data_IF_943986035781
#
_entry.id   IF_943986035781
#
_cell.length_a   1.000
_cell.length_b   1.000
_cell.length_c   1.000
_cell.angle_alpha   90.00
_cell.angle_beta   90.00
_cell.angle_gamma   90.00
#
_symmetry.space_group_name_H-M   'P 1'
#
loop_
_entity.id
_entity.type
_entity.pdbx_description
1 polymer ?
#
# COMPACT_ATOMS: atom_id res chain seq x y z
N UNK A 1 12.74 10.34 -8.88
CA UNK A 1 12.46 9.35 -9.27
C UNK A 1 12.90 9.88 -11.06
N UNK A 2 12.90 8.19 -11.59
CA UNK A 2 12.96 8.79 -13.10
C UNK A 2 11.62 9.35 -13.71
N UNK A 3 11.51 10.07 -14.53
CA UNK A 3 10.37 10.96 -14.88
C UNK A 3 9.02 10.58 -15.42
N UNK A 4 9.71 8.84 -15.97
CA UNK A 4 8.50 8.06 -16.83
C UNK A 4 8.15 6.86 -15.74
N UNK A 5 8.66 6.52 -14.30
CA UNK A 5 7.90 5.88 -13.68
C UNK A 5 6.36 6.08 -12.74
N UNK A 6 5.73 6.08 -13.22
CA UNK A 6 4.72 6.50 -12.36
C UNK A 6 3.68 5.53 -12.09
N UNK A 7 3.23 5.56 -10.83
CA UNK A 7 2.26 4.59 -10.59
C UNK A 7 1.16 5.10 -10.67
N UNK A 8 0.24 4.02 -11.55
CA UNK A 8 -0.82 3.75 -12.41
C UNK A 8 -1.52 3.20 -11.24
N UNK A 9 -3.26 3.45 -10.78
CA UNK A 9 -4.23 2.88 -10.49
C UNK A 9 -5.43 3.33 -10.61
N UNK A 10 -6.33 2.18 -11.66
CA UNK A 10 -7.71 3.14 -12.15
C UNK A 10 -7.24 3.97 -13.03
N UNK A 11 -6.07 4.33 -13.83
CA UNK A 11 -6.07 5.18 -14.57
C UNK A 11 -5.65 6.52 -14.59
N UNK A 12 -5.10 6.85 -12.76
CA UNK A 12 -4.59 7.49 -12.16
C UNK A 12 -3.19 7.72 -12.08
N UNK A 13 -2.45 8.89 -12.26
CA UNK A 13 -1.26 8.56 -12.01
C UNK A 13 -0.88 9.23 -10.92
N UNK A 14 -0.14 9.07 -10.35
CA UNK A 14 0.98 9.00 -8.88
C UNK A 14 2.19 8.74 -8.69
N UNK A 15 3.30 10.01 -8.22
CA UNK A 15 4.32 9.74 -8.66
C UNK A 15 5.00 9.33 -7.03
N UNK A 16 3.92 9.53 -6.06
CA UNK A 16 4.36 8.79 -4.92
C UNK A 16 4.22 7.22 -4.98
N UNK A 17 4.98 6.20 -4.59
CA UNK A 17 4.78 4.83 -4.17
C UNK A 17 4.61 4.41 -2.76
N UNK A 18 4.47 5.67 -1.58
CA UNK A 18 4.10 5.71 -0.40
C UNK A 18 2.60 5.86 -0.25
N UNK A 19 1.61 5.06 0.62
CA UNK A 19 0.36 5.77 0.87
C UNK A 19 0.25 5.42 2.36
N UNK A 20 -0.37 6.64 2.77
CA UNK A 20 -0.74 6.74 4.42
C UNK A 20 -1.94 5.20 4.79
N UNK A 21 -1.60 4.41 5.87
CA UNK A 21 -2.59 3.49 6.01
C UNK A 21 -3.63 4.22 7.03
N UNK A 22 -4.86 3.92 7.33
CA UNK A 22 -5.93 3.82 8.17
C UNK A 22 -5.39 3.49 9.49
N UNK A 23 -5.44 4.07 10.67
CA UNK A 23 -5.32 3.36 12.11
C UNK A 23 -5.34 3.89 13.37
N UNK A 24 -4.17 5.29 13.26
CA UNK A 24 -4.28 6.16 14.12
C UNK A 24 -3.80 7.91 13.73
N UNK A 25 -4.70 8.34 13.98
CA UNK A 25 -4.58 9.73 12.95
C UNK A 25 -4.54 10.99 14.37
N UNK A 26 -2.88 11.36 13.79
CA UNK A 26 -2.88 12.88 14.47
C UNK A 26 -3.16 13.50 12.93
N UNK A 27 -3.04 15.35 13.29
CA UNK A 27 -2.49 16.08 12.18
C UNK A 27 -0.97 15.66 11.91
N UNK A 28 -0.63 16.01 12.87
CA UNK A 28 1.52 15.83 12.46
C UNK A 28 1.37 14.62 11.67
N UNK A 29 1.13 13.44 12.05
CA UNK A 29 0.73 12.03 11.14
C UNK A 29 0.57 12.41 9.55
N UNK A 30 -0.27 13.04 9.48
CA UNK A 30 -0.92 13.44 8.00
C UNK A 30 0.29 14.45 7.47
N UNK A 31 0.69 15.70 8.17
CA UNK A 31 1.23 16.19 7.88
C UNK A 31 2.92 15.99 7.03
N UNK A 32 3.21 14.94 8.15
CA UNK A 32 4.58 14.54 7.95
C UNK A 32 4.53 13.52 6.79
N UNK A 33 3.10 12.51 6.68
CA UNK A 33 3.12 11.68 6.03
C UNK A 33 3.22 12.75 3.99
N UNK A 34 2.63 13.74 3.87
CA UNK A 34 2.44 14.15 2.95
C UNK A 34 3.69 14.94 2.69
N UNK A 35 4.29 16.17 3.62
CA UNK A 35 5.46 16.76 3.63
C UNK A 35 6.61 15.81 3.10
N UNK A 36 6.85 14.84 4.17
CA UNK A 36 8.36 14.07 4.57
C UNK A 36 8.30 13.05 3.41
N UNK A 37 7.17 11.76 3.96
CA UNK A 37 6.93 10.56 3.31
C UNK A 37 6.53 10.77 1.57
N UNK A 38 5.58 12.19 1.34
CA UNK A 38 5.59 12.61 -0.13
C UNK A 38 4.22 11.74 -0.51
N UNK A 39 3.64 11.59 0.42
CA UNK A 39 1.69 10.20 -0.05
C UNK A 39 1.38 11.44 -0.76
N UNK A 40 0.64 10.94 -1.89
CA UNK A 40 -0.25 11.34 -2.57
C UNK A 40 -1.05 10.84 -2.33
N UNK A 41 -1.90 9.26 -1.48
CA UNK A 41 -2.74 8.82 -1.44
C UNK A 41 -3.05 8.40 0.73
N UNK A 42 -4.09 8.77 0.86
CA UNK A 42 -4.51 9.04 2.27
C UNK A 42 -5.86 8.11 2.60
N UNK A 43 -5.01 7.04 3.05
CA UNK A 43 -6.72 6.17 3.61
C UNK A 43 -7.16 6.82 4.91
N UNK A 44 -8.33 6.93 4.60
CA UNK A 44 -9.65 6.87 5.78
C UNK A 44 -10.38 6.30 6.24
N UNK A 45 -10.94 6.23 7.76
CA UNK A 45 -11.97 4.93 8.36
C UNK A 45 -13.03 6.32 7.97
N UNK A 46 -14.25 5.80 7.24
CA UNK A 46 -15.35 7.40 7.66
C UNK A 46 -16.15 6.97 8.36
N UNK A 47 -16.17 6.08 9.30
CA UNK A 47 -16.78 6.09 11.25
C UNK A 47 -16.63 6.80 11.93
N UNK A 48 -15.50 7.52 11.74
CA UNK A 48 -14.67 8.39 12.48
C UNK A 48 -14.61 9.63 12.46
N UNK A 49 -15.13 10.15 10.84
CA UNK A 49 -15.24 11.14 10.67
C UNK A 49 -16.54 12.15 11.26
N UNK A 50 -17.53 11.51 12.23
CA UNK A 50 -18.59 11.93 12.09
C UNK A 50 -18.49 11.71 13.61
N UNK A 51 -17.80 11.92 14.55
CA UNK A 51 -17.91 13.01 15.77
C UNK A 51 -18.26 14.05 16.18
N UNK A 52 -19.62 14.87 16.54
CA UNK A 52 -19.78 15.79 15.97
C UNK A 52 -19.07 17.03 16.64
N UNK A 53 -18.36 16.74 17.58
CA UNK A 53 -17.15 17.53 18.48
C UNK A 53 -15.67 17.65 17.80
N UNK A 54 -15.20 16.71 17.20
CA UNK A 54 -13.95 16.67 16.30
C UNK A 54 -13.77 17.70 15.22
N UNK A 55 -12.80 18.02 14.84
CA UNK A 55 -13.03 19.08 13.61
C UNK A 55 -12.38 17.97 12.72
N UNK A 56 -13.18 18.44 11.38
CA UNK A 56 -13.44 17.06 10.35
C UNK A 56 -11.93 17.14 9.90
N UNK A 57 -11.57 15.83 9.91
CA UNK A 57 -9.90 15.75 9.08
C UNK A 57 -9.48 15.77 7.77
N UNK A 58 -11.33 15.93 6.82
CA UNK A 58 -11.29 16.48 5.64
C UNK A 58 -10.88 17.63 5.33
N UNK A 59 -11.10 18.49 6.18
CA UNK A 59 -10.58 20.15 6.02
C UNK A 59 -9.70 20.77 6.07
N UNK A 60 -8.70 19.34 6.69
CA UNK A 60 -6.95 19.54 6.89
C UNK A 60 -6.33 18.77 5.63
N UNK A 61 -6.73 18.16 4.74
CA UNK A 61 -6.27 17.11 3.80
C UNK A 61 -6.75 18.05 2.45
N UNK A 62 -5.26 18.50 1.76
CA UNK A 62 -4.81 18.92 0.44
C UNK A 62 -5.79 18.59 -0.48
N UNK A 63 -6.55 19.45 -1.40
CA UNK A 63 -7.22 18.58 -2.61
C UNK A 63 -6.72 18.35 -3.28
N UNK A 64 -5.45 18.07 -3.16
CA UNK A 64 -4.66 17.04 -4.36
C UNK A 64 -4.28 16.02 -3.82
N UNK A 65 -4.66 15.89 -2.87
CA UNK A 65 -4.21 14.51 -2.30
C UNK A 65 -5.65 13.62 -2.47
N UNK A 66 -4.78 11.96 -2.94
CA UNK A 66 -6.22 11.16 -3.31
C UNK A 66 -6.90 10.46 -1.67
N UNK A 67 -8.03 10.60 -1.72
CA UNK A 67 -8.64 9.77 -0.48
C UNK A 67 -8.96 9.19 -0.98
N UNK A 68 -8.27 7.58 0.04
CA UNK A 68 -8.87 6.21 -0.27
C UNK A 68 -9.22 5.85 0.76
N UNK A 69 -11.06 6.18 1.01
CA UNK A 69 -11.50 5.88 2.30
C UNK A 69 -11.73 4.46 1.83
N UNK A 70 -11.47 3.73 3.38
CA UNK A 70 -11.91 1.39 3.86
C UNK A 70 -13.04 1.65 4.13
N UNK A 71 -13.39 0.80 3.89
CA UNK A 71 -14.56 -0.70 4.49
C UNK A 71 -14.41 -0.92 5.84
N UNK A 72 -13.42 -0.16 6.72
CA UNK A 72 -12.97 -1.14 7.92
C UNK A 72 -13.98 -1.21 8.86
N UNK A 73 -14.15 -2.22 9.49
CA UNK A 73 -14.91 -2.82 10.16
C UNK A 73 -16.52 -3.71 10.03
N UNK A 74 -16.42 -3.36 8.43
CA UNK A 74 -17.34 -4.19 7.69
C UNK A 74 -17.21 -5.73 7.75
N UNK A 75 -18.48 -6.42 8.24
CA UNK A 75 -17.56 -8.25 8.46
C UNK A 75 -18.54 -8.92 7.13
N UNK A 76 -19.44 -8.36 6.43
CA UNK A 76 -19.89 -8.36 4.98
C UNK A 76 -19.61 -7.69 3.74
N UNK A 77 -20.05 -8.10 2.43
CA UNK A 77 -20.00 -7.78 1.32
C UNK A 77 -20.83 -6.61 1.61
N UNK A 78 -22.02 -6.70 1.88
CA UNK A 78 -23.28 -5.50 1.79
C UNK A 78 -22.75 -4.42 2.75
N UNK A 79 -22.27 -4.89 3.81
CA UNK A 79 -21.70 -3.93 5.14
C UNK A 79 -20.68 -3.13 4.32
N UNK A 80 -19.62 -3.61 3.64
CA UNK A 80 -18.46 -2.68 2.66
C UNK A 80 -19.16 -2.23 1.97
N UNK A 81 -20.03 -2.43 0.79
CA UNK A 81 -20.81 -1.63 -0.03
C UNK A 81 -21.30 -0.43 0.50
N UNK A 82 -21.88 -0.38 1.76
CA UNK A 82 -23.22 0.26 2.36
C UNK A 82 -21.98 1.71 2.78
N UNK A 83 -20.63 0.77 3.48
CA UNK A 83 -19.65 2.28 3.94
C UNK A 83 -19.23 2.73 2.36
N UNK A 84 -18.89 1.74 1.62
CA UNK A 84 -17.55 2.60 0.34
C UNK A 84 -19.40 3.83 -0.21
N UNK A 85 -20.50 3.51 -0.50
CA UNK A 85 -21.24 4.46 -1.05
C UNK A 85 -21.34 5.22 -0.28
N UNK A 86 -21.31 5.52 1.35
CA UNK A 86 -21.93 7.09 2.11
C UNK A 86 -20.53 7.85 1.83
N UNK A 87 -18.93 6.87 1.98
CA UNK A 87 -18.01 7.95 1.71
C UNK A 87 -17.89 8.06 0.27
N UNK A 88 -18.55 8.24 -0.74
CA UNK A 88 -18.67 8.94 -1.85
C UNK A 88 -19.78 9.98 -1.84
N UNK A 89 -20.85 9.39 -0.84
CA UNK A 89 -21.53 10.49 -1.10
C UNK A 89 -21.09 11.58 0.34
N UNK A 90 -20.40 11.21 0.74
CA UNK A 90 -19.50 12.51 1.93
C UNK A 90 -18.43 13.20 0.96
N UNK A 91 -18.09 12.98 -0.51
CA UNK A 91 -17.48 13.89 -1.01
C UNK A 91 -15.96 12.94 -1.36
N UNK A 92 -15.72 11.71 -0.92
CA UNK A 92 -14.44 11.24 -0.69
C UNK A 92 -14.06 10.58 -2.45
N UNK A 93 -15.04 11.30 -3.18
CA UNK A 93 -14.57 10.39 -4.12
C UNK A 93 -14.77 8.83 -4.67
N UNK A 94 -14.12 8.35 -5.93
CA UNK A 94 -14.60 6.88 -6.58
C UNK A 94 -13.64 5.66 -5.90
N UNK A 95 -11.92 5.97 -5.36
CA UNK A 95 -11.50 4.96 -4.79
C UNK A 95 -12.03 4.80 -3.50
N UNK A 96 -11.85 3.78 -3.31
CA UNK A 96 -12.20 2.80 -1.60
C UNK A 96 -11.33 1.12 -1.64
N UNK A 97 -10.24 1.59 -0.47
CA UNK A 97 -9.91 0.02 -0.50
C UNK A 97 -11.24 -0.89 0.52
N UNK A 98 -11.26 -1.47 0.36
CA UNK A 98 -11.80 -2.69 0.52
C UNK A 98 -11.43 -3.65 1.73
N UNK A 99 -11.68 -3.32 3.06
CA UNK A 99 -11.64 -4.12 3.68
C UNK A 99 -13.05 -5.32 4.36
N UNK A 100 -12.83 -6.43 4.16
CA UNK A 100 -13.98 -7.35 4.87
C UNK A 100 -13.45 -8.00 5.96
N UNK A 101 -13.28 -7.81 6.86
CA UNK A 101 -13.18 -9.13 8.11
C UNK A 101 -13.92 -9.49 9.48
N UNK A 102 -14.00 -10.73 9.32
CA UNK A 102 -15.22 -11.10 10.19
C UNK A 102 -14.24 -11.55 11.53
N UNK A 103 -13.15 -11.27 11.64
CA UNK A 103 -12.47 -11.70 12.66
C UNK A 103 -11.91 -10.40 13.35
N UNK A 104 -12.10 -10.24 14.51
CA UNK A 104 -11.62 -8.79 15.45
C UNK A 104 -10.48 -8.63 15.85
N UNK A 105 -9.79 -9.82 16.24
CA UNK A 105 -8.95 -10.07 16.84
C UNK A 105 -7.29 -9.90 16.13
N UNK A 106 -7.74 -10.70 15.14
CA UNK A 106 -6.26 -10.74 14.15
C UNK A 106 -6.42 -9.91 12.71
N UNK A 107 -7.60 -9.07 12.94
CA UNK A 107 -7.87 -8.47 11.53
C UNK A 107 -7.58 -8.95 10.16
N UNK A 108 -7.90 -10.71 10.05
CA UNK A 108 -7.47 -10.64 9.04
C UNK A 108 -8.59 -10.61 8.13
N UNK A 109 -8.34 -10.53 6.32
CA UNK A 109 -8.83 -10.06 5.36
C UNK A 109 -10.23 -11.77 4.96
N UNK A 110 -11.45 -11.15 4.77
CA UNK A 110 -12.38 -12.65 4.39
C UNK A 110 -12.16 -12.34 2.88
N UNK A 111 -11.45 -13.27 2.08
CA UNK A 111 -11.22 -13.04 0.41
C UNK A 111 -12.57 -13.19 -0.36
N UNK A 112 -13.45 -14.13 0.35
CA UNK A 112 -14.36 -14.57 -0.31
C UNK A 112 -15.53 -13.15 -0.60
N UNK A 113 -15.57 -12.90 0.65
CA UNK A 113 -16.62 -11.44 0.92
C UNK A 113 -15.75 -10.35 0.28
N UNK A 114 -14.24 -10.43 0.07
CA UNK A 114 -13.88 -9.47 -0.61
C UNK A 114 -13.96 -9.23 -1.82
N UNK A 115 -14.14 -10.41 -2.90
CA UNK A 115 -14.22 -10.83 -4.06
C UNK A 115 -15.55 -9.72 -4.12
N UNK A 116 -17.09 -10.34 -3.07
CA UNK A 116 -18.20 -10.07 -3.65
C UNK A 116 -18.42 -8.38 -3.51
N UNK A 117 -17.71 -8.05 -2.68
CA UNK A 117 -17.99 -6.26 -2.51
C UNK A 117 -17.48 -5.72 -3.62
N UNK A 118 -16.14 -6.30 -3.83
CA UNK A 118 -15.24 -5.49 -5.54
C UNK A 118 -15.97 -5.82 -6.48
N UNK A 119 -16.85 -6.98 -6.97
CA UNK A 119 -17.61 -7.20 -7.92
C UNK A 119 -19.00 -5.81 -8.04
N UNK A 120 -19.49 -6.11 -6.73
CA UNK A 120 -20.32 -4.75 -6.74
C UNK A 120 -19.92 -3.68 -6.64
N UNK A 121 -19.28 -3.24 -6.03
CA UNK A 121 -18.79 -1.84 -6.37
C UNK A 121 -17.69 -1.56 -7.56
N UNK A 122 -17.05 -1.90 -8.12
CA UNK A 122 -16.56 -1.91 -9.40
C UNK A 122 -17.88 -1.82 -10.67
N UNK A 123 -18.43 -2.43 -10.66
CA UNK A 123 -20.03 -2.38 -11.51
C UNK A 123 -20.34 -1.12 -11.12
N UNK A 124 -20.89 -0.67 -9.84
CA UNK A 124 -20.82 0.93 -9.42
C UNK A 124 -20.22 1.96 -10.14
N UNK A 125 -19.09 1.56 -10.75
CA UNK A 125 -17.76 2.74 -10.77
C UNK A 125 -16.75 3.11 -9.95
N UNK A 126 -16.52 2.34 -8.60
CA UNK A 126 -15.40 2.74 -7.84
C UNK A 126 -14.36 2.24 -8.27
N UNK A 127 -13.26 2.34 -8.01
CA UNK A 127 -11.69 2.70 -8.26
C UNK A 127 -11.51 1.25 -6.91
N UNK A 128 -11.68 0.15 -7.22
CA UNK A 128 -11.33 -1.08 -5.59
C UNK A 128 -10.17 -1.49 -5.85
N UNK A 129 -9.59 -1.18 -4.64
CA UNK A 129 -8.48 -1.71 -4.10
C UNK A 129 -8.61 -2.64 -2.85
N UNK A 130 -8.72 -3.92 -3.01
CA UNK A 130 -9.40 -4.76 -1.75
C UNK A 130 -8.24 -5.79 -0.92
N UNK A 131 -7.78 -5.39 0.20
CA UNK A 131 -6.97 -5.60 1.24
C UNK A 131 -7.71 -7.45 1.15
N UNK A 132 -6.53 -8.02 0.94
CA UNK A 132 -6.94 -9.77 0.92
C UNK A 132 -5.20 -10.75 1.73
N UNK A 133 -5.81 -11.62 2.25
CA UNK A 133 -4.78 -12.48 2.82
C UNK A 133 -4.31 -13.05 1.03
N UNK A 134 -2.69 -13.35 0.78
CA UNK A 134 -2.21 -13.30 -0.35
C UNK A 134 -2.59 -15.00 -0.80
N UNK A 135 -3.10 -14.70 -1.69
CA UNK A 135 -3.86 -15.89 -2.10
C UNK A 135 -3.97 -16.07 -4.10
N UNK A 136 -3.34 -16.66 -4.90
CA UNK A 136 -3.33 -16.34 -6.68
C UNK A 136 -4.35 -16.84 -6.92
N UNK A 137 -5.43 -17.33 -6.34
CA UNK A 137 -6.42 -17.86 -7.67
C UNK A 137 -7.52 -16.42 -6.72
N UNK A 138 -7.58 -16.45 -5.21
CA UNK A 138 -8.19 -15.19 -4.88
C UNK A 138 -7.80 -14.05 -5.55
N UNK A 139 -6.61 -13.81 -5.71
CA UNK A 139 -6.04 -12.58 -7.24
C UNK A 139 -6.50 -11.97 -8.31
N UNK A 140 -6.72 -13.63 -8.82
CA UNK A 140 -7.52 -13.85 -9.96
C UNK A 140 -9.26 -13.13 -10.65
N UNK A 141 -9.62 -13.79 -9.28
CA UNK A 141 -10.98 -13.52 -9.02
C UNK A 141 -11.39 -11.89 -8.93
N UNK A 142 -10.16 -11.49 -8.15
CA UNK A 142 -9.93 -10.57 -7.84
C UNK A 142 -10.15 -9.58 -9.23
N UNK A 143 -9.09 -9.41 -10.12
CA UNK A 143 -9.13 -9.05 -11.20
C UNK A 143 -10.30 -9.25 -11.90
N UNK A 144 -10.91 -10.05 -11.83
CA UNK A 144 -11.85 -10.37 -13.06
C UNK A 144 -12.97 -9.86 -12.44
N UNK A 145 -13.19 -9.23 -10.64
CA UNK A 145 -14.03 -8.81 -10.03
C UNK A 145 -13.89 -7.17 -10.57
N UNK A 146 -13.05 -6.50 -11.28
CA UNK A 146 -12.78 -5.34 -11.73
C UNK A 146 -11.72 -4.62 -10.52
N UNK A 147 -11.04 -5.08 -9.84
CA UNK A 147 -9.97 -4.46 -8.56
C UNK A 147 -9.81 -3.45 -9.97
N UNK A 148 -8.88 -2.45 -8.83
CA UNK A 148 -7.64 -1.68 -10.27
C UNK A 148 -6.45 -1.73 -9.32
N UNK A 149 -6.17 -2.34 -8.08
CA UNK A 149 -4.91 -2.92 -7.85
C UNK A 149 -5.60 -3.67 -6.93
N UNK A 150 -4.35 -4.78 -6.13
CA UNK A 150 -4.08 -5.39 -5.31
C UNK A 150 -3.15 -5.38 -4.00
N UNK A 151 -4.23 -5.77 -3.40
CA UNK A 151 -3.42 -4.96 -1.58
C UNK A 151 -3.40 -6.42 -0.45
N UNK A 152 -2.08 -7.32 -0.90
CA UNK A 152 -1.63 -8.48 0.05
C UNK A 152 -1.24 -7.90 1.39
N UNK A 153 -1.98 -8.38 2.53
CA UNK A 153 -1.43 -8.20 3.56
C UNK A 153 0.42 -8.99 3.73
N UNK A 154 0.98 -8.05 3.97
CA UNK A 154 2.31 -9.20 4.83
C UNK A 154 2.65 -9.16 6.39
N UNK A 155 1.98 -8.56 7.01
CA UNK A 155 1.52 -9.54 8.30
C UNK A 155 0.21 -8.52 8.68
N UNK A 156 -0.05 -9.05 10.08
CA UNK A 156 -1.54 -8.58 10.66
C UNK A 156 -1.26 -7.28 10.41
N UNK A 157 -2.30 -6.72 10.45
CA UNK A 157 -2.74 -5.15 10.69
C UNK A 157 -2.07 -5.01 12.12
N UNK A 158 -1.53 -3.93 11.80
CA UNK A 158 -0.70 -2.85 13.21
C UNK A 158 0.08 -3.89 14.11
N UNK A 159 1.11 -4.72 13.36
CA UNK A 159 1.63 -5.77 13.69
C UNK A 159 3.57 -5.53 13.62
N UNK A 160 3.47 -4.62 12.86
CA UNK A 160 5.31 -4.36 12.62
C UNK A 160 6.06 -5.58 12.22
N UNK A 161 5.73 -6.58 11.84
CA UNK A 161 6.11 -7.90 11.57
C UNK A 161 6.81 -8.03 10.18
N UNK A 162 6.76 -6.96 9.72
CA UNK A 162 7.29 -6.85 8.43
C UNK A 162 6.49 -8.10 6.91
N UNK A 163 7.65 -8.74 6.54
CA UNK A 163 6.96 -9.18 5.08
C UNK A 163 7.18 -10.96 5.59
N UNK A 164 5.84 -11.16 6.41
CA UNK A 164 5.62 -12.57 6.75
C UNK A 164 5.39 -13.13 5.75
N UNK A 165 4.89 -12.85 4.71
CA UNK A 165 3.83 -13.62 3.55
C UNK A 165 4.85 -13.38 2.15
N UNK A 166 6.06 -12.60 2.33
CA UNK A 166 7.19 -12.71 1.11
C UNK A 166 6.80 -13.87 -0.35
N UNK A 167 6.87 -14.53 0.21
CA UNK A 167 6.69 -15.44 -1.30
C UNK A 167 5.51 -15.52 -1.58
N UNK A 168 4.26 -15.53 -0.88
CA UNK A 168 3.16 -15.28 -1.67
C UNK A 168 2.74 -14.03 -2.37
N UNK A 169 3.63 -13.12 -1.87
CA UNK A 169 3.30 -11.50 -2.59
C UNK A 169 4.34 -11.59 -3.54
N UNK A 170 5.40 -12.20 -4.02
CA UNK A 170 6.07 -12.55 -5.07
C UNK A 170 5.36 -13.43 -5.95
N UNK A 171 4.84 -14.21 -5.84
CA UNK A 171 4.23 -14.89 -6.60
C UNK A 171 2.64 -13.44 -7.35
N UNK A 172 2.64 -13.07 -6.70
CA UNK A 172 1.14 -12.29 -6.48
C UNK A 172 1.77 -11.23 -8.23
N UNK A 173 3.30 -11.06 -7.76
CA UNK A 173 4.07 -9.89 -8.59
C UNK A 173 4.38 -10.31 -9.44
N UNK A 174 4.97 -11.46 -9.86
CA UNK A 174 4.93 -12.58 -11.37
C UNK A 174 4.07 -12.76 -11.74
N UNK A 175 2.65 -12.95 -11.31
CA UNK A 175 1.50 -13.48 -12.36
C UNK A 175 0.47 -12.75 -11.97
N UNK A 176 0.27 -11.43 -11.79
CA UNK A 176 -1.10 -10.74 -11.88
C UNK A 176 -0.43 -8.99 -12.32
N UNK A 177 -1.14 -8.94 -13.46
CA UNK A 177 -0.69 -7.78 -14.59
C UNK A 177 -1.04 -6.24 -13.46
N UNK A 178 -2.02 -6.47 -12.10
CA UNK A 178 -2.58 -5.06 -11.44
C UNK A 178 -1.11 -5.01 -10.89
N UNK A 179 -1.48 -3.40 -10.21
CA UNK A 179 -0.79 -2.66 -9.23
C UNK A 179 -0.80 -3.77 -8.31
N UNK A 180 0.68 -4.44 -7.38
CA UNK A 180 0.64 -4.98 -6.20
C UNK A 180 0.79 -3.88 -5.47
N UNK A 181 0.32 -3.59 -4.10
CA UNK A 181 0.63 -3.22 -3.26
C UNK A 181 0.96 -3.32 -1.84
N UNK A 182 1.81 -3.98 -1.46
CA UNK A 182 2.30 -4.42 0.31
C UNK A 182 1.35 -3.27 0.85
N UNK A 183 0.49 -4.03 2.01
CA UNK A 183 -0.28 -3.85 3.24
C UNK A 183 -0.31 -4.16 4.16
N UNK A 184 -0.70 -3.68 5.23
CA UNK A 184 -0.54 -4.15 6.63
C UNK A 184 1.10 -4.91 7.11
N UNK A 185 1.51 -4.85 8.40
CA UNK A 185 2.37 -5.25 8.68
C UNK A 185 3.98 -5.07 8.57
N UNK A 186 4.29 -3.61 7.56
CA UNK A 186 5.40 -3.50 7.63
C UNK A 186 5.45 -1.85 8.25
N UNK A 187 6.75 -2.32 9.31
CA UNK A 187 7.17 -1.77 10.71
C UNK A 187 8.53 -1.25 10.50
N UNK A 188 8.94 -1.25 9.42
CA UNK A 188 10.56 -1.01 9.06
C UNK A 188 10.74 0.07 8.05
N UNK A 189 11.66 1.20 7.18
CA UNK A 189 11.73 1.14 6.17
C UNK A 189 12.56 0.54 5.42
N UNK A 190 13.54 -0.51 5.78
CA UNK A 190 14.01 -1.88 5.55
C UNK A 190 12.72 -2.62 4.70
N UNK A 191 11.83 -2.98 5.46
CA UNK A 191 10.81 -3.84 4.61
C UNK A 191 10.09 -2.82 3.58
N UNK A 192 9.90 -1.91 3.82
CA UNK A 192 9.47 -1.20 2.42
C UNK A 192 10.65 -1.00 1.50
N UNK A 193 11.83 -0.94 1.55
CA UNK A 193 12.64 -1.57 0.53
C UNK A 193 12.66 -2.56 -0.48
N UNK A 194 12.74 -3.76 0.98
CA UNK A 194 12.74 -5.11 0.27
C UNK A 194 11.39 -5.25 -0.51
N UNK A 195 10.22 -4.99 -0.10
CA UNK A 195 9.23 -5.17 -0.88
C UNK A 195 9.28 -3.78 -2.60
N UNK A 196 9.68 -3.13 -2.20
CA UNK A 196 10.18 -2.19 -3.93
C UNK A 196 11.03 -3.04 -4.81
N UNK A 197 11.66 -3.90 -3.97
CA UNK A 197 13.30 -4.42 -4.38
C UNK A 197 12.22 -5.91 -5.12
N UNK A 198 11.53 -6.59 -4.47
CA UNK A 198 10.63 -7.57 -5.10
C UNK A 198 9.91 -7.46 -6.50
N UNK A 199 9.45 -5.77 -6.28
CA UNK A 199 8.71 -4.94 -7.91
C UNK A 199 7.25 -5.06 -7.45
N UNK A 200 6.90 -4.68 -6.14
CA UNK A 200 5.67 -3.92 -5.38
C UNK A 200 5.44 -2.57 -5.98
N UNK A 201 4.39 -2.41 -6.41
CA UNK A 201 4.35 -0.81 -7.22
C UNK A 201 3.87 0.08 -6.30
N UNK A 202 3.63 -0.37 -4.97
CA UNK A 202 3.76 0.79 -3.75
C UNK A 202 3.34 -0.04 -2.78
N UNK A 203 3.78 0.92 -1.29
CA UNK A 203 3.85 0.35 -0.13
C UNK A 203 2.80 0.75 0.67
N UNK A 204 1.94 0.26 1.90
CA UNK A 204 0.98 1.20 2.47
C UNK A 204 1.76 0.75 4.18
N UNK A 205 1.75 1.92 4.97
CA UNK A 205 1.83 1.91 6.27
C UNK A 205 1.54 3.17 7.41
N UNK A 206 1.25 2.33 8.54
CA UNK A 206 0.48 3.71 9.13
C UNK A 206 1.12 3.62 10.78
N UNK A 207 1.19 2.26 11.29
CA UNK A 207 1.63 1.86 12.69
C UNK A 207 3.19 2.28 13.21
N UNK A 208 3.53 2.02 11.71
CA UNK A 208 4.96 1.98 11.75
C UNK A 208 5.72 3.63 11.69
N UNK A 209 4.95 4.72 11.73
CA UNK A 209 5.04 6.39 11.41
C UNK A 209 4.47 6.23 12.90
N UNK A 210 3.08 6.10 12.83
CA UNK A 210 2.21 6.54 14.32
C UNK A 210 2.90 5.93 15.70
N UNK A 211 3.75 5.21 15.55
CA UNK A 211 4.00 5.37 16.57
C UNK A 211 5.78 5.33 17.21
N UNK A 212 6.63 5.98 15.89
CA UNK A 212 7.75 6.37 15.79
C UNK A 212 8.00 7.16 17.11
N UNK A 213 9.46 7.13 17.56
CA UNK A 213 9.46 8.29 18.61
C UNK A 213 9.89 9.63 18.13
N UNK A 214 10.71 10.02 16.71
CA UNK A 214 10.49 11.00 15.65
C UNK A 214 9.79 10.43 14.31
N UNK A 215 8.58 10.96 14.05
CA UNK A 215 7.52 10.90 13.30
C UNK A 215 8.31 11.65 11.92
N UNK A 216 8.66 12.92 11.73
CA UNK A 216 9.72 13.32 10.40
C UNK A 216 10.93 12.65 10.01
N UNK A 217 11.61 12.18 10.84
CA UNK A 217 12.87 11.21 10.41
C UNK A 217 12.28 10.23 10.16
N UNK A 218 11.15 8.75 10.79
CA UNK A 218 10.57 8.62 10.48
C UNK A 218 9.64 8.30 9.07
N UNK A 219 8.55 8.60 8.76
CA UNK A 219 8.78 9.24 6.98
C UNK A 219 9.72 9.88 6.66
N UNK A 220 10.53 10.32 6.70
CA UNK A 220 11.99 10.86 5.59
C UNK A 220 12.55 9.13 5.14
N UNK A 221 12.89 8.75 6.57
CA UNK A 221 13.27 7.26 6.49
C UNK A 221 12.11 5.85 4.84
N UNK A 222 10.72 6.18 5.22
CA UNK A 222 10.28 5.41 4.48
C UNK A 222 10.40 5.77 3.06
N UNK A 223 9.73 7.39 2.69
CA UNK A 223 10.43 7.45 1.58
C UNK A 223 11.86 7.05 0.76
N UNK A 224 12.45 7.55 1.58
CA UNK A 224 14.16 7.42 0.77
C UNK A 224 14.44 5.66 0.52
N UNK A 225 13.63 4.74 1.37
CA UNK A 225 13.54 3.34 1.73
C UNK A 225 13.09 2.92 0.59
N UNK A 226 11.72 3.05 0.15
CA UNK A 226 10.87 3.12 -1.08
C UNK A 226 11.70 3.24 -2.64
N UNK A 227 12.15 4.65 -2.25
CA UNK A 227 13.01 4.90 -3.79
C UNK A 227 14.13 4.55 -3.94
N UNK A 228 14.78 3.95 -2.79
CA UNK A 228 16.23 3.19 -3.02
C UNK A 228 15.32 1.73 -3.55
N UNK A 229 14.12 1.11 -3.20
CA UNK A 229 14.02 -0.38 -3.47
C UNK A 229 13.54 -0.57 -4.91
N UNK A 230 12.88 0.93 -5.47
CA UNK A 230 12.45 1.19 -6.17
C UNK A 230 13.47 1.04 -7.71
N UNK A 231 14.49 2.14 -7.35
CA UNK A 231 15.49 2.02 -7.90
C UNK A 231 16.16 0.64 -8.63
N UNK A 232 16.30 0.35 -7.05
CA UNK A 232 17.04 -1.30 -7.77
C UNK A 232 16.56 -2.10 -8.18
N UNK A 233 15.36 -2.64 -8.16
CA UNK A 233 14.35 -3.22 -8.79
C UNK A 233 14.26 -2.89 -10.04
N UNK A 234 14.15 -1.36 -10.77
CA UNK A 234 14.47 -1.25 -12.35
C UNK A 234 15.85 -0.90 -13.04
N UNK A 235 16.87 -1.29 -11.59
CA UNK A 235 18.00 -0.97 -12.37
C UNK A 235 18.67 -2.50 -12.97
N UNK A 236 17.99 -3.53 -12.12
CA UNK A 236 18.51 -5.16 -12.24
C UNK A 236 19.26 -5.28 -11.00
N UNK A 237 19.27 -6.56 -10.39
CA UNK A 237 20.18 -6.91 -9.66
C UNK A 237 21.53 -7.64 -9.91
N UNK A 238 22.63 -7.41 -9.52
CA UNK A 238 23.70 -8.11 -9.44
C UNK A 238 23.62 -9.53 -9.26
N UNK A 239 24.08 -10.51 -10.30
CA UNK A 239 24.27 -11.74 -10.11
C UNK A 239 24.34 -12.31 -8.88
N UNK A 240 23.64 -13.10 -8.44
CA UNK A 240 24.20 -14.18 -7.48
C UNK A 240 24.76 -15.28 -7.55
N UNK A 241 25.68 -15.38 -7.34
CA UNK A 241 26.74 -16.57 -7.68
C UNK A 241 26.81 -17.83 -6.42
N UNK A 242 27.13 -18.84 -6.99
CA UNK A 242 27.28 -20.63 -5.40
C UNK A 242 28.64 -19.87 -4.82
N UNK A 243 29.64 -19.80 -5.97
CA UNK A 243 30.77 -19.17 -5.63
C UNK A 243 31.34 -17.63 -5.61
N UNK A 244 32.65 -17.21 -5.04
CA UNK A 244 33.05 -15.83 -5.36
C UNK A 244 33.22 -15.88 -6.22
N UNK A 245 32.96 -14.07 -6.91
CA UNK A 245 33.93 -14.58 -8.12
C UNK A 245 35.71 -14.12 -7.95
N UNK A 246 35.93 -13.69 -9.73
CA UNK A 246 37.17 -13.71 -9.67
C UNK A 246 37.55 -12.57 -9.00
N UNK A 247 39.09 -12.92 -8.42
CA UNK A 247 39.81 -11.83 -7.80
C UNK A 247 40.02 -10.49 -8.88
N UNK A 248 40.20 -9.24 -8.04
CA UNK A 248 39.82 -8.24 -9.02
C UNK A 248 41.46 -7.68 -9.92
N UNK A 249 41.42 -7.74 -10.72
CA UNK A 249 42.66 -7.45 -12.09
C UNK A 249 43.52 -6.38 -11.19
N UNK A 250 45.08 -6.93 -11.21
CA UNK A 250 45.99 -5.78 -10.78
C UNK A 250 45.76 -4.52 -11.59
N UNK A 251 45.96 -3.52 -11.16
CA UNK A 251 46.04 -2.12 -11.32
C UNK A 251 47.16 -2.07 -12.37
N UNK A 252 48.02 -2.83 -12.53
CA UNK A 252 48.57 -2.53 -13.86
C UNK A 252 48.06 -3.26 -15.30
N UNK A 253 46.54 -3.88 -15.02
CA UNK A 253 45.73 -4.15 -16.21
C UNK A 253 45.00 -3.22 -16.46
N UNK A 254 44.68 -2.09 -16.12
CA UNK A 254 43.54 -0.69 -16.06
C UNK A 254 44.87 0.25 -16.85
N UNK A 255 45.88 0.09 -17.15
CA UNK A 255 46.89 1.19 -17.79
C UNK A 255 47.04 0.76 -19.12
N UNK A 256 47.04 -0.33 -19.90
CA UNK A 256 46.97 -0.73 -21.10
C UNK A 256 45.48 -1.30 -21.68
N UNK A 257 44.54 -0.33 -21.87
CA UNK A 257 43.47 -0.43 -22.55
C UNK A 257 43.12 1.06 -22.39
#
# INVERSE_FOLDING_TARGET
>A
MLENDKLIIGGHEFSSRFILGSGKYSMKLIESAIKDAGAEMITLAVRRSNSADEENILDYIPKNITLLPNTSGARTAEEAVRIAKLSRELGCGNFVKIEVMRDRKYLLPDNVETIRATEILAKDGFICMPYMYPDLNTAHDLVNAGAAAIMPLAAPIGSNKGLCTKDFIQILINEIDLPIIVDAGIGRPSQACEAMEMGAAAVMANTALATAGDLHLMALAFKQAIESGRKAYLSGFGRVLDQGAAASDPLTGLLHR
#
